data_IF_385124922318
#
_entry.id   IF_385124922318
#
_cell.length_a   1.000
_cell.length_b   1.000
_cell.length_c   1.000
_cell.angle_alpha   90.00
_cell.angle_beta   90.00
_cell.angle_gamma   90.00
#
_symmetry.space_group_name_H-M   'P 1'
#
loop_
_entity.id
_entity.type
_entity.pdbx_description
1 polymer ?
#
# COMPACT_ATOMS: atom_id res chain seq x y z
N UNK A 1 5.29 -15.99 15.57
CA UNK A 1 4.92 -15.58 14.23
C UNK A 1 5.51 -14.47 13.67
N UNK A 2 6.33 -14.16 12.73
CA UNK A 2 6.53 -12.80 12.15
C UNK A 2 5.22 -11.76 12.20
N UNK A 3 5.40 -10.86 12.43
CA UNK A 3 4.24 -9.75 12.47
C UNK A 3 4.45 -8.89 11.91
N UNK A 4 5.88 -8.74 10.31
CA UNK A 4 5.72 -7.84 9.91
C UNK A 4 5.39 -8.47 8.44
N UNK A 5 4.24 -8.95 8.24
CA UNK A 5 3.66 -9.41 7.07
C UNK A 5 2.96 -8.63 6.05
N UNK A 6 3.42 -7.83 5.61
CA UNK A 6 2.93 -7.39 4.72
C UNK A 6 3.58 -6.87 3.33
N UNK A 7 3.24 -6.97 1.98
CA UNK A 7 3.92 -7.49 1.26
C UNK A 7 3.60 -6.21 -0.12
N UNK A 8 4.10 -6.15 -1.36
CA UNK A 8 3.93 -5.11 -1.96
C UNK A 8 3.21 -6.32 -2.92
N UNK A 9 2.05 -6.33 -3.87
CA UNK A 9 1.45 -6.87 -4.43
C UNK A 9 2.14 -6.99 -6.17
N UNK A 10 2.44 -7.80 -6.63
CA UNK A 10 2.81 -8.19 -7.93
C UNK A 10 1.75 -7.80 -8.98
N UNK A 11 2.13 -7.40 -10.25
CA UNK A 11 0.83 -6.70 -11.16
C UNK A 11 0.24 -7.50 -11.56
N UNK A 12 0.59 -9.02 -11.51
CA UNK A 12 -0.32 -9.76 -12.13
C UNK A 12 -1.05 -11.44 -11.07
N UNK A 13 -0.92 -10.40 -9.61
CA UNK A 13 -1.15 -11.40 -8.49
C UNK A 13 -2.77 -11.30 -8.42
N UNK A 14 -3.30 -12.19 -8.24
CA UNK A 14 -5.23 -12.22 -7.88
C UNK A 14 -5.50 -11.23 -6.16
N UNK A 15 -6.33 -10.81 -6.83
CA UNK A 15 -6.82 -9.74 -5.72
C UNK A 15 -8.25 -9.92 -5.32
N UNK A 16 -8.72 -10.64 -3.85
CA UNK A 16 -10.06 -10.57 -3.60
C UNK A 16 -10.23 -10.32 -2.09
N UNK A 17 -10.55 -9.34 -1.28
CA UNK A 17 -10.26 -9.14 -0.53
C UNK A 17 -11.51 -9.80 0.69
N UNK A 18 -12.54 -10.13 0.03
CA UNK A 18 -13.00 -11.32 0.68
C UNK A 18 -13.01 -12.83 1.17
N UNK A 19 -12.00 -12.81 0.09
CA UNK A 19 -11.12 -14.16 0.47
C UNK A 19 -9.73 -14.14 1.40
N UNK A 20 -9.21 -12.82 0.74
CA UNK A 20 -8.19 -12.48 1.76
C UNK A 20 -8.02 -12.63 3.41
N UNK A 21 -9.33 -11.20 3.65
CA UNK A 21 -9.95 -10.98 5.03
C UNK A 21 -10.53 -11.15 5.95
N UNK A 22 -11.47 -12.31 5.35
CA UNK A 22 -12.49 -12.74 5.48
C UNK A 22 -12.74 -13.07 7.25
N UNK A 23 -11.66 -13.56 7.81
CA UNK A 23 -11.61 -14.00 9.20
C UNK A 23 -10.57 -13.20 9.97
N UNK A 24 -10.35 -12.19 9.80
CA UNK A 24 -8.82 -10.99 9.89
C UNK A 24 -9.44 -9.19 9.31
N UNK A 25 -10.43 -9.07 10.81
CA UNK A 25 -10.42 -8.07 10.15
C UNK A 25 -9.62 -6.68 10.88
N UNK A 26 -7.88 -7.07 11.45
CA UNK A 26 -7.32 -6.20 11.67
C UNK A 26 -6.39 -5.94 10.50
N UNK A 27 -6.21 -6.86 9.05
CA UNK A 27 -5.91 -6.50 8.13
C UNK A 27 -6.36 -5.81 6.70
N UNK A 28 -5.78 -5.23 6.46
CA UNK A 28 -6.23 -4.54 5.28
C UNK A 28 -5.36 -4.27 3.86
N UNK A 29 -5.54 -3.79 2.46
CA UNK A 29 -4.43 -3.14 2.13
C UNK A 29 -4.78 -1.74 1.79
N UNK A 30 -3.69 -1.29 1.13
CA UNK A 30 -3.21 0.23 1.17
C UNK A 30 -3.08 0.28 -0.21
N UNK A 31 -3.86 1.27 -0.97
CA UNK A 31 -3.27 1.52 -2.69
C UNK A 31 -2.58 2.94 -2.26
N UNK A 32 -0.64 2.86 -2.70
CA UNK A 32 -0.25 4.01 -2.49
C UNK A 32 0.14 4.66 -4.00
N UNK A 33 -0.13 5.47 -3.82
CA UNK A 33 0.40 6.60 -5.51
C UNK A 33 1.58 7.32 -5.05
N UNK A 34 2.52 7.12 -5.98
CA UNK A 34 4.20 8.05 -5.47
C UNK A 34 5.01 7.86 -7.05
N UNK A 35 5.95 8.64 -7.01
CA UNK A 35 6.95 8.41 -8.60
C UNK A 35 6.32 9.66 -9.09
N UNK A 36 5.10 10.43 -9.05
CA UNK A 36 4.44 11.28 -9.67
C UNK A 36 4.92 12.78 -9.78
N UNK A 37 4.28 13.72 -10.25
CA UNK A 37 4.55 15.48 -9.88
C UNK A 37 2.62 15.84 -9.91
N UNK A 38 2.82 16.48 -8.65
CA UNK A 38 1.94 18.02 -8.99
C UNK A 38 2.32 18.77 -10.75
N UNK A 39 0.65 18.79 -10.93
CA UNK A 39 0.95 20.04 -12.14
C UNK A 39 0.39 21.64 -10.93
N UNK A 40 0.96 22.43 -11.81
CA UNK A 40 0.72 24.08 -11.35
C UNK A 40 -0.59 24.26 -11.18
N UNK A 41 -0.94 25.27 -10.61
CA UNK A 41 -2.64 25.48 -10.00
C UNK A 41 -2.88 26.25 -11.44
N UNK A 42 -4.26 26.52 -11.97
CA UNK A 42 -5.60 25.84 -11.03
C UNK A 42 -5.90 24.65 -11.09
N UNK A 43 -5.28 23.76 -12.07
CA UNK A 43 -5.59 22.58 -11.88
C UNK A 43 -4.77 21.45 -11.48
N UNK A 44 -4.19 21.49 -10.09
CA UNK A 44 -3.44 21.29 -9.85
C UNK A 44 -4.25 19.31 -9.85
N UNK A 45 -3.18 18.23 -10.27
CA UNK A 45 -3.39 17.20 -10.55
C UNK A 45 -1.96 16.54 -9.98
N UNK A 46 -2.17 15.24 -9.45
CA UNK A 46 -1.20 14.38 -9.37
C UNK A 46 -0.80 13.23 -10.93
N UNK A 47 0.45 14.19 -11.39
CA UNK A 47 0.36 12.95 -13.13
C UNK A 47 1.39 12.26 -13.07
N UNK A 48 1.93 11.35 -13.96
CA UNK A 48 2.78 10.37 -14.00
C UNK A 48 3.42 9.64 -12.96
N UNK A 49 2.01 8.96 -12.00
CA UNK A 49 2.22 8.62 -10.99
C UNK A 49 2.90 7.00 -11.48
N UNK A 50 3.34 6.38 -10.32
CA UNK A 50 3.23 4.66 -9.94
C UNK A 50 2.08 4.55 -9.25
N UNK A 51 1.50 3.68 -9.31
CA UNK A 51 0.75 2.95 -8.10
C UNK A 51 0.76 1.50 -7.67
N UNK A 52 1.14 1.29 -6.49
CA UNK A 52 1.41 -0.47 -5.52
C UNK A 52 0.16 -0.27 -4.94
N UNK A 53 0.50 -1.55 -4.44
CA UNK A 53 -0.90 -2.03 -3.91
C UNK A 53 0.15 -2.55 -2.31
N UNK A 54 -0.23 -2.24 -1.31
CA UNK A 54 0.67 -3.20 -0.28
C UNK A 54 -0.27 -4.01 0.46
N UNK A 55 -0.52 -5.51 0.67
CA UNK A 55 -1.73 -5.82 1.19
C UNK A 55 -1.19 -6.84 2.84
N UNK A 56 -2.16 -7.39 3.34
CA UNK A 56 -2.03 -7.92 5.14
C UNK A 56 -0.89 -7.23 5.86
N UNK A 57 -1.78 -5.47 5.72
CA UNK A 57 -1.03 -4.52 7.03
C UNK A 57 -2.14 -4.73 7.45
N UNK A 58 -1.46 -4.85 8.78
CA UNK A 58 -2.14 -5.24 10.05
C UNK A 58 -2.34 -3.50 11.01
N UNK A 59 -3.48 -3.22 11.36
CA UNK A 59 -3.30 -2.09 12.30
C UNK A 59 -3.11 -1.71 13.63
N UNK A 60 -2.60 -2.98 13.91
CA UNK A 60 -2.19 -3.29 15.65
C UNK A 60 -0.61 -2.77 15.46
N UNK A 61 0.08 -3.37 14.22
CA UNK A 61 1.49 -3.18 14.64
C UNK A 61 1.74 -1.52 13.23
N UNK A 62 1.05 -1.14 12.58
CA UNK A 62 1.16 -0.14 11.34
C UNK A 62 1.73 1.23 12.71
N UNK A 63 3.22 1.83 12.39
CA UNK A 63 3.48 2.81 13.26
C UNK A 63 4.01 3.51 11.69
N UNK A 64 4.83 4.64 11.80
CA UNK A 64 5.60 5.46 11.28
C UNK A 64 7.07 4.54 10.67
N UNK A 65 7.68 3.62 11.32
CA UNK A 65 8.75 3.09 11.07
C UNK A 65 8.27 1.72 10.11
N UNK A 66 7.44 1.22 10.01
CA UNK A 66 6.67 0.49 9.35
C UNK A 66 6.32 1.03 7.87
N UNK A 67 5.85 2.71 7.99
CA UNK A 67 5.44 2.44 7.25
C UNK A 67 6.67 3.33 5.89
N UNK A 68 7.86 3.65 6.97
CA UNK A 68 8.92 4.21 6.14
C UNK A 68 9.81 3.14 5.41
N UNK A 69 9.85 2.25 6.04
CA UNK A 69 10.15 0.34 5.47
C UNK A 69 9.35 0.24 4.13
N UNK A 70 8.14 0.52 4.15
CA UNK A 70 7.05 0.43 3.03
C UNK A 70 7.48 1.00 1.96
N UNK A 71 7.86 2.24 2.26
CA UNK A 71 7.95 3.51 1.27
C UNK A 71 9.25 3.07 0.38
N UNK A 72 10.12 2.99 1.79
CA UNK A 72 11.32 2.73 1.13
C UNK A 72 11.26 1.81 -0.12
N UNK A 73 10.68 0.44 -0.01
CA UNK A 73 11.08 -0.63 -0.82
C UNK A 73 10.17 -0.21 -1.97
N UNK A 74 9.12 0.66 -2.15
CA UNK A 74 8.35 0.89 -2.98
C UNK A 74 9.29 1.86 -4.01
N UNK A 75 10.17 2.63 -3.66
CA UNK A 75 11.61 2.89 -4.21
C UNK A 75 11.53 4.62 -4.69
#
# INVERSE_FOLDING_TARGET
>A
MDHHLWKIRGDDQYFKPSDMYYDNDRQFSMRVHHGGNFVDNPSREYVDEKINFIDHVNILVLNMDVLEEMIKKLG
#
